data_IF_665442020786
#
_entry.id   IF_665442020786
#
_cell.length_a   1.000
_cell.length_b   1.000
_cell.length_c   1.000
_cell.angle_alpha   90.00
_cell.angle_beta   90.00
_cell.angle_gamma   90.00
#
_symmetry.space_group_name_H-M   'P 1'
#
loop_
_entity.id
_entity.type
_entity.pdbx_description
1 polymer ?
#
# COMPACT_ATOMS: atom_id res chain seq x y z
N UNK A 1 -26.92 -3.46 -4.30
CA UNK A 1 -25.97 -3.72 -4.43
C UNK A 1 -24.78 -2.88 -4.08
N UNK A 2 -24.00 -2.70 -3.68
CA UNK A 2 -22.78 -1.95 -3.24
C UNK A 2 -21.80 -2.04 -3.75
N UNK A 3 -21.28 -1.04 -4.75
CA UNK A 3 -19.74 -1.79 -5.29
C UNK A 3 -18.74 -1.37 -4.76
N UNK A 4 -18.00 -2.59 -3.91
CA UNK A 4 -17.03 -2.85 -3.53
C UNK A 4 -15.65 -2.87 -4.65
N UNK A 5 -15.49 -1.71 -5.20
CA UNK A 5 -14.48 -0.79 -6.23
C UNK A 5 -13.21 -1.60 -6.43
N UNK A 6 -12.83 -3.06 -6.11
CA UNK A 6 -11.49 -3.72 -5.82
C UNK A 6 -10.79 -3.17 -7.36
N UNK A 7 -10.43 -2.24 -7.17
CA UNK A 7 -9.59 -1.88 -8.54
C UNK A 7 -8.26 -1.97 -8.50
N UNK A 8 -7.86 -1.93 -9.72
CA UNK A 8 -6.78 -2.32 -9.87
C UNK A 8 -5.36 -1.83 -9.93
N UNK A 9 -4.48 -2.05 -8.70
CA UNK A 9 -3.46 -1.05 -8.33
C UNK A 9 -2.37 -1.52 -9.53
N UNK A 10 -1.82 -2.80 -9.38
CA UNK A 10 -0.68 -2.86 -10.66
C UNK A 10 -0.96 -3.89 -11.64
N UNK A 11 -1.16 -3.39 -12.42
CA UNK A 11 -1.80 -4.43 -13.50
C UNK A 11 -0.27 -5.56 -13.98
N UNK A 12 1.48 -5.41 -13.46
CA UNK A 12 2.00 -6.44 -13.85
C UNK A 12 2.22 -7.74 -13.00
N UNK A 13 1.56 -7.10 -11.31
CA UNK A 13 1.22 -8.55 -11.13
C UNK A 13 -0.09 -8.90 -10.23
N UNK A 14 -1.35 -8.03 -10.48
CA UNK A 14 -2.35 -8.47 -10.59
C UNK A 14 -2.51 -8.16 -9.17
N UNK A 15 -1.99 -7.51 -8.54
CA UNK A 15 -2.23 -6.35 -7.51
C UNK A 15 -3.58 -5.38 -7.38
N UNK A 16 -4.44 -5.46 -6.27
CA UNK A 16 -5.80 -4.61 -6.23
C UNK A 16 -5.49 -3.95 -5.16
N UNK A 17 -6.21 -2.65 -4.83
CA UNK A 17 -6.55 -2.15 -3.80
C UNK A 17 -6.75 -3.13 -2.47
N UNK A 18 -7.76 -3.65 -2.66
CA UNK A 18 -7.66 -4.23 -1.34
C UNK A 18 -6.54 -5.40 -0.90
N UNK A 19 -5.85 -6.00 -1.90
CA UNK A 19 -4.49 -6.86 -1.58
C UNK A 19 -3.76 -5.66 -1.17
N UNK A 20 -3.47 -4.66 -0.99
CA UNK A 20 -2.93 -3.18 -0.10
C UNK A 20 -3.61 -3.13 0.96
N UNK A 21 -4.49 -2.57 0.86
CA UNK A 21 -5.50 -2.78 2.50
C UNK A 21 -4.85 -3.43 3.47
N UNK A 22 -5.27 -4.75 2.70
CA UNK A 22 -5.27 -6.27 3.63
C UNK A 22 -3.73 -6.28 4.14
N UNK A 23 -2.92 -5.75 3.16
CA UNK A 23 -1.18 -5.72 3.58
C UNK A 23 -1.10 -4.56 4.57
N UNK A 24 -1.66 -3.71 4.35
CA UNK A 24 -1.69 -2.40 5.43
C UNK A 24 -2.47 -3.10 6.69
N UNK A 25 -3.10 -3.52 6.87
CA UNK A 25 -3.97 -3.92 8.22
C UNK A 25 -3.07 -5.18 9.04
N UNK A 26 -2.54 -5.85 8.20
CA UNK A 26 -2.20 -7.23 8.79
C UNK A 26 -0.33 -7.17 9.01
N UNK A 27 0.35 -5.89 8.23
CA UNK A 27 1.86 -5.84 7.99
C UNK A 27 1.89 -4.72 8.70
N UNK A 28 1.23 -3.90 9.33
CA UNK A 28 1.42 -2.52 10.42
C UNK A 28 2.31 -1.64 8.81
N UNK A 29 1.79 -1.71 7.46
CA UNK A 29 3.04 -1.43 6.17
C UNK A 29 2.27 0.08 5.86
N UNK A 30 2.82 1.17 6.64
CA UNK A 30 2.87 2.45 6.78
C UNK A 30 4.18 3.26 5.53
N UNK A 31 4.98 2.57 4.52
CA UNK A 31 5.81 2.89 3.66
C UNK A 31 5.36 2.34 2.47
N UNK A 32 5.61 2.73 1.44
CA UNK A 32 6.04 1.92 0.23
C UNK A 32 6.95 1.22 -0.29
N UNK A 33 7.81 1.23 0.42
CA UNK A 33 8.77 -0.02 0.78
C UNK A 33 8.49 -1.55 0.92
N UNK A 34 7.63 -1.19 2.22
CA UNK A 34 7.31 -1.86 3.32
C UNK A 34 6.21 -2.55 2.33
N UNK A 35 4.81 -1.94 1.75
CA UNK A 35 4.25 -2.83 0.73
C UNK A 35 4.85 -3.27 -0.38
N UNK A 36 5.83 -2.55 -1.00
CA UNK A 36 6.29 -3.55 -2.45
C UNK A 36 7.55 -4.79 -1.42
N UNK A 37 7.55 -4.91 0.05
CA UNK A 37 8.39 -6.14 0.45
C UNK A 37 7.12 -6.49 0.67
N UNK A 38 6.11 -6.61 0.86
CA UNK A 38 4.87 -7.46 1.29
C UNK A 38 4.07 -8.23 -0.21
N UNK A 39 4.02 -7.23 -1.29
CA UNK A 39 2.96 -7.81 -2.16
C UNK A 39 4.21 -7.55 -3.49
N UNK A 40 5.07 -6.85 -3.43
CA UNK A 40 5.87 -6.82 -4.91
C UNK A 40 5.58 -6.36 -5.76
N UNK A 41 4.02 -5.18 -5.36
CA UNK A 41 3.54 -4.08 -6.36
C UNK A 41 4.95 -3.04 -6.37
N UNK A 42 5.64 -2.99 -7.51
CA UNK A 42 6.30 -1.55 -8.00
C UNK A 42 7.91 -1.55 -7.45
N UNK A 43 8.69 -3.19 -7.54
CA UNK A 43 9.79 -3.76 -7.66
C UNK A 43 9.99 -3.72 -9.35
N UNK A 44 9.20 -3.59 -10.18
CA UNK A 44 9.62 -3.99 -12.05
C UNK A 44 9.12 -2.75 -12.63
N UNK A 45 7.91 -2.42 -13.07
CA UNK A 45 7.69 -1.49 -14.07
C UNK A 45 7.47 -0.13 -12.91
N UNK A 46 7.23 -0.07 -11.98
CA UNK A 46 7.11 0.96 -10.79
C UNK A 46 5.71 1.77 -11.07
N UNK A 47 5.04 1.62 -12.50
CA UNK A 47 3.93 2.86 -12.18
C UNK A 47 2.86 3.12 -11.54
N UNK A 48 2.88 1.44 -11.14
CA UNK A 48 1.61 1.63 -9.27
C UNK A 48 2.26 2.23 -8.26
N UNK A 49 3.69 2.40 -8.03
CA UNK A 49 3.97 3.06 -7.17
C UNK A 49 3.33 4.30 -6.46
N UNK A 50 2.74 5.30 -7.30
CA UNK A 50 2.23 6.79 -7.21
C UNK A 50 0.68 6.43 -7.03
N UNK A 51 0.03 5.28 -7.24
CA UNK A 51 -1.12 4.73 -6.65
C UNK A 51 -1.43 4.33 -5.20
N UNK A 52 -0.43 3.86 -5.01
CA UNK A 52 0.47 2.95 -3.74
C UNK A 52 0.35 3.61 -2.75
N UNK A 53 0.93 5.14 -3.26
CA UNK A 53 1.35 6.34 -2.23
C UNK A 53 0.48 7.32 -1.66
N UNK A 54 -0.50 7.40 -2.68
CA UNK A 54 -1.58 7.76 -2.13
C UNK A 54 -3.20 7.14 -1.80
N UNK A 55 -3.05 5.92 -1.52
CA UNK A 55 -3.47 4.87 -0.79
C UNK A 55 -2.85 4.90 0.97
N UNK A 56 -1.94 5.04 0.82
CA UNK A 56 -1.14 4.90 1.93
C UNK A 56 -1.26 6.63 2.54
N UNK A 57 -1.12 7.51 1.67
CA UNK A 57 -1.80 9.32 1.95
C UNK A 57 -3.29 9.37 2.63
N UNK A 58 -3.91 8.35 1.98
CA UNK A 58 -5.62 7.90 2.24
C UNK A 58 -6.33 7.62 3.73
N UNK A 59 -5.21 6.28 3.93
CA UNK A 59 -5.17 6.32 5.16
C UNK A 59 -4.78 6.78 6.61
N UNK A 60 -4.14 7.79 6.42
CA UNK A 60 -2.91 8.44 7.56
C UNK A 60 -4.54 9.29 8.47
N UNK A 61 -5.17 9.39 9.41
CA UNK A 61 -5.73 10.26 10.05
C UNK A 61 -4.77 11.46 10.62
N UNK A 62 -4.50 12.66 10.48
CA UNK A 62 -3.66 13.80 10.68
C UNK A 62 -3.47 13.52 12.42
N UNK A 63 -2.00 13.07 12.41
CA UNK A 63 -1.77 12.71 14.15
C UNK A 63 -0.46 13.16 14.16
N UNK A 64 0.08 14.29 14.20
CA UNK A 64 1.46 14.50 14.84
C UNK A 64 2.78 13.73 15.04
N UNK A 65 3.31 13.88 14.11
CA UNK A 65 4.63 13.58 13.87
C UNK A 65 5.48 12.51 13.26
N UNK A 66 6.13 13.25 12.44
CA UNK A 66 6.99 13.06 11.03
C UNK A 66 8.24 12.30 11.58
N UNK A 67 8.01 10.64 12.08
CA UNK A 67 9.00 9.92 12.00
C UNK A 67 8.56 8.57 11.09
N UNK A 68 9.36 8.38 10.08
CA UNK A 68 9.51 7.42 9.32
C UNK A 68 9.08 6.08 9.66
N UNK A 69 7.84 5.39 10.24
CA UNK A 69 8.18 4.07 11.07
C UNK A 69 8.88 3.13 10.11
N UNK A 70 9.68 2.47 10.66
CA UNK A 70 10.75 1.15 10.44
C UNK A 70 9.89 0.54 9.99
N UNK A 71 10.03 -0.20 8.76
CA UNK A 71 9.64 -1.35 8.36
C UNK A 71 10.00 -2.57 9.91
N UNK A 72 8.97 -2.49 10.69
CA UNK A 72 9.10 -3.28 11.85
C UNK A 72 9.21 -5.16 11.78
N UNK A 73 10.35 -5.29 11.30
CA UNK A 73 10.94 -6.88 10.57
C UNK A 73 10.67 -6.68 12.31
N UNK A 74 10.08 -8.28 12.98
CA UNK A 74 9.81 -8.78 14.10
C UNK A 74 11.25 -8.97 14.56
#
# INVERSE_FOLDING_TARGET
>A
MSPSNNKMICHCLGVRESDIRSAINTGNVQSIQCVMSGTGAGTGCTACIRRISALLCDSCPQSSSPEPAPCVAR
#
